data_IF_449900794313
#
_entry.id   IF_449900794313
#
_cell.length_a   1.000
_cell.length_b   1.000
_cell.length_c   1.000
_cell.angle_alpha   90.00
_cell.angle_beta   90.00
_cell.angle_gamma   90.00
#
_symmetry.space_group_name_H-M   'P 1'
#
loop_
_entity.id
_entity.type
_entity.pdbx_description
1 polymer ?
#
# COMPACT_ATOMS: atom_id res chain seq x y z
N UNK A 1 -6.35 -26.46 12.87
CA UNK A 1 -7.53 -26.21 12.84
C UNK A 1 -8.06 -25.75 12.60
N UNK A 2 -7.87 -24.17 13.00
CA UNK A 2 -8.64 -23.02 12.37
C UNK A 2 -8.80 -22.84 11.02
N UNK A 3 -8.51 -22.96 10.07
CA UNK A 3 -7.74 -23.13 8.98
C UNK A 3 -8.94 -24.14 7.75
N UNK A 4 -8.98 -25.52 8.99
CA UNK A 4 -10.03 -26.30 7.78
C UNK A 4 -11.11 -26.11 8.27
N UNK A 5 -11.77 -24.83 8.54
CA UNK A 5 -13.03 -24.68 9.02
C UNK A 5 -13.50 -23.15 8.39
N UNK A 6 -12.10 -22.39 7.37
CA UNK A 6 -12.28 -21.58 7.06
C UNK A 6 -11.75 -20.16 7.09
N UNK A 7 -11.07 -20.67 8.51
CA UNK A 7 -10.66 -19.26 9.56
C UNK A 7 -9.07 -18.65 8.55
N UNK A 8 -8.94 -17.65 8.66
CA UNK A 8 -8.02 -16.83 8.15
C UNK A 8 -6.44 -16.62 9.26
N UNK A 9 -6.68 -16.93 10.23
CA UNK A 9 -5.97 -17.19 11.00
C UNK A 9 -5.76 -17.89 12.91
N UNK A 10 -5.19 -18.16 13.46
CA UNK A 10 -5.22 -18.55 14.99
C UNK A 10 -4.50 -17.94 16.18
N UNK A 11 -4.73 -18.31 17.05
CA UNK A 11 -4.24 -17.74 18.68
C UNK A 11 -3.35 -18.20 19.23
N UNK A 12 -1.92 -18.34 19.55
CA UNK A 12 -1.50 -18.33 20.67
C UNK A 12 -1.34 -17.69 21.58
N UNK A 13 -1.23 -17.62 22.86
CA UNK A 13 -1.39 -17.11 24.37
C UNK A 13 -2.00 -15.84 24.04
N UNK A 14 -1.76 -14.19 23.93
CA UNK A 14 -2.15 -13.31 23.87
C UNK A 14 -2.30 -12.54 22.72
N UNK A 15 -1.40 -13.06 21.51
CA UNK A 15 -1.28 -12.86 19.86
C UNK A 15 -2.55 -13.57 19.02
N UNK A 16 -2.90 -12.79 18.38
CA UNK A 16 -3.66 -13.22 17.33
C UNK A 16 -2.65 -13.32 16.38
N UNK A 17 -2.82 -14.07 15.25
CA UNK A 17 -2.17 -14.05 13.93
C UNK A 17 -3.12 -14.43 13.05
N UNK A 18 -3.04 -13.43 11.92
CA UNK A 18 -4.16 -13.74 10.29
C UNK A 18 -2.89 -13.74 9.55
N UNK A 19 -3.36 -14.38 8.43
CA UNK A 19 -2.48 -15.05 7.25
C UNK A 19 -3.29 -14.69 6.08
N UNK A 20 -2.12 -13.83 5.55
CA UNK A 20 -2.68 -13.42 3.83
C UNK A 20 -1.82 -13.97 2.92
N UNK A 21 -2.22 -14.34 1.73
CA UNK A 21 -1.26 -14.88 0.80
C UNK A 21 -1.09 -13.48 0.01
N UNK A 22 0.67 -13.39 -0.33
CA UNK A 22 0.90 -12.26 -1.03
C UNK A 22 1.30 -12.78 -2.43
N UNK A 23 1.56 -12.94 -3.68
CA UNK A 23 1.95 -13.32 -4.95
C UNK A 23 3.53 -12.99 -5.13
N UNK A 24 3.29 -11.45 -4.69
CA UNK A 24 4.68 -10.51 -5.29
C UNK A 24 5.44 -11.25 -4.27
N UNK A 25 5.87 -11.87 -3.56
CA UNK A 25 6.85 -12.03 -2.25
C UNK A 25 7.53 -13.35 -3.27
N UNK A 26 6.75 -14.22 -3.83
CA UNK A 26 7.96 -15.23 -5.09
C UNK A 26 7.75 -14.59 -6.74
N UNK A 27 7.38 -13.90 -7.10
CA UNK A 27 7.51 -12.49 -8.10
C UNK A 27 9.36 -12.49 -8.19
N UNK A 28 9.79 -13.01 -9.22
CA UNK A 28 10.91 -12.27 -9.77
C UNK A 28 11.32 -11.05 -10.34
N UNK A 29 9.73 -10.85 -10.39
CA UNK A 29 9.81 -9.38 -11.36
C UNK A 29 9.89 -8.29 -10.94
N UNK A 30 8.90 -8.40 -9.39
CA UNK A 30 8.87 -7.52 -8.78
C UNK A 30 9.58 -7.21 -7.61
N UNK A 31 10.90 -8.45 -7.37
CA UNK A 31 11.86 -8.66 -6.36
C UNK A 31 11.74 -9.45 -5.31
N UNK A 32 10.49 -9.71 -5.25
CA UNK A 32 10.18 -10.48 -4.08
C UNK A 32 11.02 -11.95 -3.85
N UNK A 33 11.11 -12.49 -5.06
CA UNK A 33 12.04 -14.39 -5.05
C UNK A 33 13.22 -13.63 -4.83
N UNK A 34 13.94 -12.41 -4.95
CA UNK A 34 15.27 -12.04 -5.11
C UNK A 34 15.78 -11.73 -3.70
N UNK A 35 14.75 -11.82 -2.65
CA UNK A 35 15.78 -11.28 -1.54
C UNK A 35 15.23 -12.98 -0.40
N UNK A 36 15.45 -14.33 -0.98
CA UNK A 36 14.40 -15.15 -0.57
C UNK A 36 13.70 -15.37 0.83
N UNK A 37 12.90 -14.13 0.87
CA UNK A 37 12.24 -13.51 1.75
C UNK A 37 10.80 -14.40 1.98
N UNK A 38 10.33 -15.74 2.25
CA UNK A 38 9.07 -16.31 2.24
C UNK A 38 8.08 -15.70 2.48
N UNK A 39 7.95 -14.51 3.91
CA UNK A 39 7.01 -14.21 4.48
C UNK A 39 7.33 -13.30 5.16
N UNK A 40 6.32 -12.21 5.45
CA UNK A 40 6.54 -10.78 6.59
C UNK A 40 5.57 -11.07 7.95
N UNK A 41 5.81 -11.27 9.31
CA UNK A 41 5.25 -11.34 10.09
C UNK A 41 5.42 -9.51 10.91
N UNK A 42 4.21 -8.97 10.47
CA UNK A 42 3.70 -7.12 10.57
C UNK A 42 2.66 -6.58 11.56
N UNK A 43 2.98 -5.93 12.39
CA UNK A 43 1.97 -5.81 13.77
C UNK A 43 0.84 -4.93 12.90
N UNK A 44 -0.35 -5.56 13.57
CA UNK A 44 -1.54 -5.05 12.92
C UNK A 44 -2.03 -4.42 13.51
N UNK A 45 -1.85 -4.01 14.53
CA UNK A 45 -2.27 -2.73 15.60
C UNK A 45 -1.95 -1.28 15.21
N UNK A 46 -1.57 -0.41 15.69
CA UNK A 46 -1.66 1.34 15.51
C UNK A 46 -0.52 1.47 15.90
N UNK A 47 0.34 2.47 15.85
CA UNK A 47 1.75 3.34 16.90
C UNK A 47 1.14 4.66 16.80
N UNK A 48 1.36 5.47 17.68
CA UNK A 48 1.28 6.21 18.28
C UNK A 48 2.26 7.56 17.97
N UNK A 49 2.20 8.36 17.08
CA UNK A 49 3.10 9.19 16.75
C UNK A 49 2.87 10.62 17.04
N UNK A 50 3.24 11.44 17.42
CA UNK A 50 3.55 12.85 17.72
C UNK A 50 3.65 13.69 16.13
N UNK A 51 2.11 14.44 15.76
CA UNK A 51 2.51 14.77 14.50
C UNK A 51 2.75 16.52 14.85
N UNK A 52 3.73 16.94 14.42
CA UNK A 52 4.11 18.51 14.48
C UNK A 52 3.29 19.36 13.97
N UNK A 53 2.79 18.70 12.97
CA UNK A 53 2.26 19.75 11.88
C UNK A 53 0.83 19.98 12.91
N UNK A 54 -0.12 19.06 13.06
CA UNK A 54 -1.12 18.90 13.72
C UNK A 54 -1.31 19.16 15.33
N UNK A 55 0.24 19.16 15.86
CA UNK A 55 0.16 19.76 17.07
C UNK A 55 -0.45 18.39 17.94
N UNK A 56 -0.23 17.13 17.78
CA UNK A 56 -1.10 16.62 18.83
C UNK A 56 -0.78 14.78 18.27
N UNK A 57 -1.02 13.96 19.21
CA UNK A 57 -0.95 12.46 18.98
C UNK A 57 -1.66 12.15 18.15
N UNK A 58 -1.15 11.17 16.89
CA UNK A 58 -2.33 10.33 15.51
C UNK A 58 -1.60 8.89 16.04
N UNK A 59 -2.90 8.08 16.30
CA UNK A 59 -3.19 6.72 15.50
C UNK A 59 -2.86 6.57 14.22
N UNK A 60 -1.77 5.77 13.50
CA UNK A 60 -1.50 5.32 12.82
C UNK A 60 -1.12 3.60 12.77
N UNK A 61 -1.65 2.99 11.29
CA UNK A 61 -1.18 1.82 11.44
C UNK A 61 0.58 1.95 11.00
N UNK A 62 1.53 0.62 11.52
CA UNK A 62 2.56 0.30 11.53
C UNK A 62 2.73 0.20 9.94
N UNK A 63 1.78 -0.05 9.03
CA UNK A 63 2.41 0.11 7.61
C UNK A 63 1.60 0.94 6.82
N UNK A 64 1.37 2.12 5.86
CA UNK A 64 0.61 2.76 5.86
C UNK A 64 0.89 3.79 4.74
N UNK A 65 0.41 4.21 3.80
CA UNK A 65 0.37 4.81 2.39
C UNK A 65 0.06 6.51 2.56
N UNK A 66 1.01 7.23 2.66
CA UNK A 66 0.99 8.63 2.50
C UNK A 66 0.34 9.11 1.32
N UNK A 67 -0.31 9.67 0.85
CA UNK A 67 -0.63 10.38 -0.76
C UNK A 67 -0.87 11.78 -0.18
N UNK A 68 -0.35 12.46 -1.48
CA UNK A 68 -0.30 13.95 -1.93
C UNK A 68 -1.85 14.21 -2.61
N UNK A 69 -2.76 14.71 -1.32
CA UNK A 69 -3.93 15.10 -1.10
C UNK A 69 -3.62 16.77 -1.27
N UNK A 70 -4.87 17.53 -2.31
CA UNK A 70 -5.07 18.70 -2.57
C UNK A 70 -6.48 18.81 -3.02
N UNK A 71 -7.50 20.04 -2.55
CA UNK A 71 -8.52 20.35 -2.69
C UNK A 71 -8.84 20.49 -4.83
N UNK A 72 -7.57 21.09 -5.07
CA UNK A 72 -7.42 21.68 -6.27
C UNK A 72 -6.82 21.05 -6.90
N UNK A 73 -5.88 19.82 -6.95
CA UNK A 73 -4.80 19.00 -7.87
C UNK A 73 -4.66 17.67 -6.58
N UNK A 74 -5.90 16.74 -6.47
CA UNK A 74 -5.31 15.21 -5.64
C UNK A 74 -4.94 14.79 -6.65
N UNK A 75 -4.28 14.45 -5.85
CA UNK A 75 -2.84 13.26 -6.56
C UNK A 75 -2.63 12.20 -6.07
N UNK A 76 -3.90 11.96 -5.38
CA UNK A 76 -3.75 10.17 -4.67
C UNK A 76 -4.17 9.82 -6.42
N UNK A 77 -5.31 9.90 -7.13
CA UNK A 77 -5.06 9.07 -8.34
C UNK A 77 -6.15 9.90 -9.68
N UNK A 78 -4.90 10.67 -10.14
CA UNK A 78 -5.86 11.65 -11.32
C UNK A 78 -5.40 10.78 -12.39
N UNK A 79 -6.47 11.43 -13.14
CA UNK A 79 -6.68 10.62 -14.67
C UNK A 79 -7.03 12.14 -15.38
N UNK A 80 -6.81 11.97 -16.74
CA UNK A 80 -6.85 13.04 -17.80
C UNK A 80 -6.70 12.14 -18.93
N UNK A 81 -7.25 12.42 -19.99
CA UNK A 81 -7.37 12.58 -21.38
C UNK A 81 -6.86 13.30 -22.53
N UNK A 82 -5.65 12.92 -23.45
CA UNK A 82 -5.26 14.42 -24.02
C UNK A 82 -5.59 13.43 -25.82
N UNK A 83 -5.88 14.23 -26.61
CA UNK A 83 -6.18 13.61 -28.37
C UNK A 83 -7.07 14.51 -28.83
N UNK A 84 -7.14 14.06 -30.17
CA UNK A 84 -8.14 14.78 -31.07
C UNK A 84 -9.80 13.96 -30.87
N UNK A 85 -9.79 12.84 -30.30
CA UNK A 85 -10.58 11.89 -30.52
C UNK A 85 -12.13 12.41 -29.05
N UNK A 86 -13.14 11.58 -29.09
CA UNK A 86 -13.39 12.12 -27.83
C UNK A 86 -14.53 13.99 -27.07
N UNK A 87 -14.02 14.72 -28.64
CA UNK A 87 -13.94 16.00 -27.79
C UNK A 87 -12.94 17.03 -27.55
N UNK A 88 -11.31 15.77 -27.37
CA UNK A 88 -10.27 16.73 -26.93
C UNK A 88 -9.42 16.75 -28.05
N UNK A 89 -9.34 18.19 -28.21
CA UNK A 89 -8.61 19.08 -28.97
C UNK A 89 -7.26 19.36 -28.60
N UNK A 90 -6.57 18.59 -28.04
CA UNK A 90 -4.96 18.70 -27.32
C UNK A 90 -4.12 18.20 -28.48
N UNK A 91 -4.29 17.52 -29.52
CA UNK A 91 -2.95 17.00 -30.20
C UNK A 91 -3.81 16.68 -31.42
N UNK A 92 -2.96 17.24 -32.73
CA UNK A 92 -3.25 17.13 -34.31
C UNK A 92 -3.42 15.03 -34.93
N UNK A 93 -3.11 14.37 -33.50
CA UNK A 93 -3.26 13.11 -33.77
C UNK A 93 -4.92 12.96 -33.56
N UNK A 94 -5.22 11.39 -34.67
CA UNK A 94 -6.24 11.29 -34.41
C UNK A 94 -6.27 10.03 -33.86
N UNK A 95 -6.40 10.19 -32.44
CA UNK A 95 -6.29 9.11 -31.23
C UNK A 95 -6.41 9.84 -29.67
N UNK A 96 -6.25 8.85 -29.04
CA UNK A 96 -6.79 9.16 -27.70
C UNK A 96 -5.95 8.91 -26.85
N UNK A 97 -5.66 9.47 -25.59
CA UNK A 97 -4.55 8.89 -24.77
C UNK A 97 -5.41 9.03 -23.42
N UNK A 98 -4.88 8.02 -22.30
CA UNK A 98 -5.52 8.15 -21.48
C UNK A 98 -3.96 8.21 -20.27
N UNK A 99 -4.11 9.11 -19.36
CA UNK A 99 -3.20 9.21 -18.60
C UNK A 99 -3.58 8.92 -16.99
N UNK A 100 -2.98 8.01 -16.43
CA UNK A 100 -2.84 8.12 -15.26
C UNK A 100 -1.85 8.55 -14.05
N UNK A 101 -1.68 9.38 -12.99
CA UNK A 101 -0.54 9.80 -12.04
C UNK A 101 -1.22 9.31 -10.60
N UNK A 102 -0.16 8.81 -10.19
CA UNK A 102 -0.41 8.90 -8.55
C UNK A 102 0.97 9.01 -7.55
N UNK A 103 0.76 9.87 -6.97
CA UNK A 103 2.24 10.43 -6.03
C UNK A 103 2.24 9.22 -4.19
N UNK A 104 2.43 8.60 -4.08
CA UNK A 104 2.31 8.07 -2.89
C UNK A 104 3.36 7.02 -2.89
N UNK A 105 3.69 7.74 -1.17
CA UNK A 105 4.60 7.12 -0.31
C UNK A 105 4.18 5.99 0.58
N UNK A 106 5.20 4.86 0.82
CA UNK A 106 4.86 3.76 2.00
C UNK A 106 5.94 4.64 3.31
N UNK A 107 5.02 4.12 4.04
CA UNK A 107 5.60 4.25 5.35
C UNK A 107 4.99 3.12 6.44
N UNK A 108 6.54 3.06 7.40
CA UNK A 108 6.76 2.60 8.10
C UNK A 108 6.86 2.74 9.05
N UNK A 109 6.13 2.25 10.41
CA UNK A 109 6.87 2.79 11.39
C UNK A 109 7.03 1.75 12.37
N UNK A 110 7.66 1.92 13.27
CA UNK A 110 8.03 1.05 14.54
C UNK A 110 9.06 -0.23 13.70
N UNK A 111 10.11 -0.20 12.91
CA UNK A 111 10.06 -1.20 11.52
C UNK A 111 10.95 -2.06 12.71
N UNK A 112 11.35 -2.51 13.72
CA UNK A 112 11.63 -3.42 14.65
C UNK A 112 10.57 -4.15 15.08
N UNK A 113 9.43 -4.14 14.89
CA UNK A 113 8.57 -5.02 14.80
C UNK A 113 8.00 -6.12 13.78
N UNK A 114 8.81 -5.88 12.89
CA UNK A 114 8.68 -6.68 11.59
C UNK A 114 9.54 -7.56 12.02
N UNK A 115 9.17 -8.86 11.46
CA UNK A 115 10.11 -9.99 10.75
C UNK A 115 10.27 -10.49 9.55
N UNK A 116 11.21 -10.48 8.90
CA UNK A 116 11.06 -11.69 7.83
C UNK A 116 11.60 -12.88 7.91
N UNK A 117 10.65 -13.57 7.18
CA UNK A 117 10.55 -14.79 7.02
C UNK A 117 11.32 -15.30 6.08
N UNK A 118 12.42 -16.27 6.03
CA UNK A 118 12.94 -17.35 5.39
C UNK A 118 12.87 -18.57 5.13
#
# INVERSE_FOLDING_TARGET
MALNLGFSGFRRGSYDFYKTDWKYLNDITTGGAFTNIRGVLAPAGTSTVYDQTLGKNIKRPFLHVRYRASQADDRRMKSWTTGSVGGATTSDLDAMEVHYLSERCLVVQGANNFMLLN
#
